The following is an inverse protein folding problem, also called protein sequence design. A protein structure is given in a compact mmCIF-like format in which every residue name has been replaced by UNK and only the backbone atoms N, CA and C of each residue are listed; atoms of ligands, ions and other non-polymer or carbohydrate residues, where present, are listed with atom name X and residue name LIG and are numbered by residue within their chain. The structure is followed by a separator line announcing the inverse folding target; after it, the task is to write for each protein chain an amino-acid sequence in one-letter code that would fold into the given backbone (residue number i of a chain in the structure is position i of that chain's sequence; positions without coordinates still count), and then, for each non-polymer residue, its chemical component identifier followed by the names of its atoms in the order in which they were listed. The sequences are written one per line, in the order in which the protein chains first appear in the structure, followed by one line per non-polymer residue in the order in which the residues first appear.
data_IF_827842020789
#
_entry.id   IF_827842020789
#
_cell.length_a   1.000
_cell.length_b   1.000
_cell.length_c   1.000
_cell.angle_alpha   90.00
_cell.angle_beta   90.00
_cell.angle_gamma   90.00
#
_symmetry.space_group_name_H-M   'P 1'
#
loop_
_entity.id
_entity.type
_entity.pdbx_description
1 polymer ?
#
# COMPACT_ATOMS: atom_id res chain seq x y z
N UNK A 1 -8.13 -17.52 2.32
CA UNK A 1 -7.48 -16.61 3.22
C UNK A 1 -8.44 -15.84 3.74
N UNK A 2 -8.53 -15.65 5.03
CA UNK A 2 -9.54 -14.67 6.05
C UNK A 2 -8.72 -13.43 5.96
N UNK A 3 -9.94 -12.61 5.89
CA UNK A 3 -9.75 -10.68 5.68
C UNK A 3 -9.01 -10.66 7.12
N UNK A 4 -8.10 -11.20 8.33
CA UNK A 4 -7.30 -10.91 9.53
C UNK A 4 -6.29 -11.50 8.83
N UNK A 5 -5.88 -12.29 8.04
CA UNK A 5 -4.49 -12.62 7.14
C UNK A 5 -4.32 -11.65 6.58
N UNK A 6 -5.26 -10.93 5.40
CA UNK A 6 -4.79 -10.07 4.61
C UNK A 6 -4.45 -8.64 5.39
N UNK A 7 -5.16 -8.31 6.64
CA UNK A 7 -4.57 -7.61 7.91
C UNK A 7 -3.31 -7.67 7.81
N UNK A 8 -2.91 -8.88 8.53
CA UNK A 8 -1.55 -9.07 8.93
C UNK A 8 -0.59 -8.88 7.80
N UNK A 9 -0.98 -9.54 6.70
CA UNK A 9 -0.10 -8.73 5.60
C UNK A 9 0.17 -7.61 5.03
N UNK A 10 -0.66 -7.05 5.58
CA UNK A 10 -0.36 -5.69 5.09
C UNK A 10 0.07 -4.85 6.56
N UNK A 11 0.10 -5.23 8.03
CA UNK A 11 0.49 -4.55 8.46
C UNK A 11 2.43 -4.52 8.52
N UNK A 12 3.03 -6.16 8.24
CA UNK A 12 4.07 -6.23 7.58
C UNK A 12 4.19 -5.27 6.31
N UNK A 13 3.77 -5.41 5.33
CA UNK A 13 4.03 -4.42 3.93
C UNK A 13 4.16 -3.10 4.20
N UNK A 14 3.10 -2.13 5.10
CA UNK A 14 2.88 -0.94 5.28
C UNK A 14 3.64 -0.69 6.43
N UNK A 15 4.09 -1.85 7.07
CA UNK A 15 5.28 -1.32 8.45
C UNK A 15 6.61 -1.40 7.43
N UNK A 16 6.88 -2.36 6.75
CA UNK A 16 8.72 -2.31 5.82
C UNK A 16 8.77 -1.29 5.30
N UNK A 17 7.78 -1.02 4.52
CA UNK A 17 7.77 0.34 3.04
C UNK A 17 7.81 2.13 4.14
N UNK A 18 6.74 1.54 5.14
CA UNK A 18 6.55 3.20 6.01
C UNK A 18 8.00 3.36 6.68
N UNK A 19 8.38 2.18 7.52
CA UNK A 19 10.18 2.98 8.29
C UNK A 19 11.23 2.40 7.12
N UNK A 20 11.39 2.22 5.79
CA UNK A 20 11.76 2.61 5.07
C UNK A 20 12.01 3.59 4.68
N UNK A 21 10.68 4.27 4.25
CA UNK A 21 10.70 5.29 3.47
C UNK A 21 10.73 6.80 4.32
N UNK A 22 10.68 6.55 5.76
CA UNK A 22 10.51 7.36 7.15
C UNK A 22 12.33 7.93 6.99
N UNK A 23 13.11 6.20 7.16
CA UNK A 23 14.50 6.31 7.39
C UNK A 23 15.55 6.17 6.57
N UNK A 24 14.81 6.05 5.58
CA UNK A 24 16.02 6.11 4.22
C UNK A 24 14.71 5.95 2.94
N UNK A 25 15.03 7.22 2.86
CA UNK A 25 13.79 7.32 1.37
C UNK A 25 14.60 6.82 0.36
N UNK A 26 15.73 7.50 -0.31
CA UNK A 26 16.98 7.56 -0.89
C UNK A 26 17.11 6.02 -1.34
N UNK A 27 17.47 4.95 -0.19
CA UNK A 27 17.83 3.91 -0.19
C UNK A 27 16.59 2.96 -0.84
N UNK A 28 15.38 3.51 -0.27
CA UNK A 28 14.32 2.50 -0.61
C UNK A 28 13.49 3.21 -2.14
N UNK A 29 13.97 4.08 -2.84
CA UNK A 29 13.95 4.32 -4.20
C UNK A 29 14.73 4.13 -5.40
N UNK A 30 16.39 3.61 -4.62
CA UNK A 30 17.39 2.94 -4.99
C UNK A 30 17.12 1.39 -6.41
N UNK A 31 16.29 0.94 -5.42
CA UNK A 31 16.04 -0.59 -6.26
C UNK A 31 15.12 -0.19 -7.44
N UNK A 32 14.23 0.82 -7.46
CA UNK A 32 13.54 1.41 -8.35
C UNK A 32 14.09 1.87 -9.64
N UNK A 33 15.20 1.96 -9.85
CA UNK A 33 16.13 2.82 -10.86
C UNK A 33 15.75 4.18 -10.89
N UNK A 34 15.47 4.59 -9.30
CA UNK A 34 15.21 6.61 -9.48
C UNK A 34 17.05 6.86 -9.19
N UNK A 35 17.40 7.79 -9.89
CA UNK A 35 18.51 8.21 -9.93
C UNK A 35 18.98 9.42 -8.73
N UNK A 36 20.21 8.93 -7.90
CA UNK A 36 20.45 9.74 -6.38
C UNK A 36 20.09 11.25 -6.90
N UNK A 37 19.97 12.08 -7.54
CA UNK A 37 19.78 13.48 -7.21
C UNK A 37 18.54 13.59 -7.69
N UNK A 38 17.28 12.64 -8.04
CA UNK A 38 15.71 12.50 -8.09
C UNK A 38 15.41 11.43 -6.65
N UNK A 39 15.73 10.75 -5.89
CA UNK A 39 15.74 10.63 -4.74
C UNK A 39 15.69 11.55 -3.94
N UNK A 40 16.83 12.38 -4.08
CA UNK A 40 17.59 13.41 -2.78
C UNK A 40 16.29 14.65 -3.23
N UNK A 41 15.50 15.27 -4.39
CA UNK A 41 14.79 16.07 -4.45
C UNK A 41 13.60 15.41 -3.94
N UNK A 42 13.35 14.00 -4.13
CA UNK A 42 11.91 13.24 -3.84
C UNK A 42 11.67 13.51 -1.85
N UNK A 43 12.84 13.70 -1.54
CA UNK A 43 13.00 12.46 0.16
C UNK A 43 12.48 13.17 1.14
N UNK A 44 11.77 14.26 0.60
CA UNK A 44 10.91 14.61 2.01
C UNK A 44 9.49 13.97 1.82
N UNK A 45 9.19 14.39 0.69
CA UNK A 45 7.77 13.81 -0.20
C UNK A 45 7.75 12.00 0.41
N UNK A 46 8.48 11.74 0.26
CA UNK A 46 9.14 9.99 0.25
C UNK A 46 8.48 9.97 1.88
N UNK A 47 9.32 10.64 3.21
CA UNK A 47 9.18 10.54 3.92
C UNK A 47 7.82 10.55 4.38
N UNK A 48 6.95 11.45 4.14
CA UNK A 48 5.79 11.64 4.17
C UNK A 48 4.71 10.95 3.67
N UNK A 49 4.88 10.23 2.76
CA UNK A 49 4.64 8.56 2.24
C UNK A 49 4.79 7.60 3.20
N UNK A 50 5.99 7.33 3.29
CA UNK A 50 6.53 6.85 4.63
C UNK A 50 5.46 6.62 6.02
N UNK A 51 5.37 7.95 6.33
CA UNK A 51 4.46 8.16 7.92
C UNK A 51 3.03 8.08 7.09
N UNK A 52 2.38 8.12 6.30
CA UNK A 52 1.32 7.62 6.00
C UNK A 52 1.02 6.20 6.30
N UNK A 53 2.18 5.37 5.30
CA UNK A 53 2.40 3.85 5.18
C UNK A 53 2.40 3.34 7.13
N UNK A 54 3.55 4.10 7.55
CA UNK A 54 3.21 3.32 9.12
C UNK A 54 1.54 3.62 9.36
N UNK A 55 0.93 5.08 9.10
CA UNK A 55 -0.58 4.94 9.70
C UNK A 55 -1.26 4.09 9.47
N UNK A 56 -1.44 3.37 7.76
CA UNK A 56 -1.84 2.38 7.51
C UNK A 56 -1.87 1.30 8.23
N UNK A 57 -0.51 1.10 8.35
CA UNK A 57 0.16 -0.17 9.15
C UNK A 57 -0.60 -0.20 10.77
N UNK A 58 -0.99 0.79 11.51
CA UNK A 58 -1.24 0.67 12.78
C UNK A 58 -2.22 0.50 12.45
N UNK A 59 -3.57 0.91 11.49
CA UNK A 59 -4.58 0.75 10.77
C UNK A 59 -5.21 -0.23 10.66
N UNK A 60 -4.36 -1.35 10.24
CA UNK A 60 -4.55 -2.95 9.99
C UNK A 60 -4.20 -3.49 11.00
N UNK A 61 -3.52 -3.19 11.86
CA UNK A 61 -3.12 -3.50 13.00
C UNK A 61 -4.39 -3.87 14.36
N UNK A 62 -4.37 -2.52 13.97
CA UNK A 62 -5.91 -2.56 15.44
C UNK A 62 -7.24 -2.97 14.67
N UNK A 63 -7.43 -2.83 13.19
CA UNK A 63 -8.64 -3.68 12.71
C UNK A 63 -8.59 -5.38 12.72
N UNK A 64 -7.30 -6.02 12.71
CA UNK A 64 -7.29 -7.20 12.48
C UNK A 64 -7.84 -7.88 13.80
N UNK A 65 -8.70 -9.01 13.76
CA UNK A 65 -9.18 -9.62 15.21
C UNK A 65 -10.24 -8.91 15.52
N UNK A 66 -10.56 -8.00 14.93
CA UNK A 66 -12.25 -6.87 15.22
C UNK A 66 -13.45 -7.91 14.80
N UNK A 67 -14.36 -7.90 15.18
CA UNK A 67 -15.65 -8.48 14.74
C UNK A 67 -16.03 -7.91 13.85
N UNK A 68 -17.02 -8.87 12.97
CA UNK A 68 -17.70 -8.15 11.81
C UNK A 68 -18.16 -7.07 12.23
N UNK A 69 -18.43 -5.76 11.47
CA UNK A 69 -18.82 -5.12 11.80
C UNK A 69 -19.03 -4.01 10.95
N UNK A 70 -19.94 -2.95 10.84
CA UNK A 70 -20.10 -1.89 9.55
C UNK A 70 -18.77 -1.00 9.44
N UNK A 71 -18.63 -0.65 10.51
CA UNK A 71 -17.36 -0.18 10.59
C UNK A 71 -16.10 -0.58 9.88
N UNK A 72 -16.20 -1.98 10.13
CA UNK A 72 -14.59 -3.11 9.89
C UNK A 72 -15.03 -3.01 8.20
N UNK A 73 -16.69 -3.05 7.75
CA UNK A 73 -16.92 -3.21 5.91
C UNK A 73 -16.28 -1.99 5.57
N UNK A 74 -16.59 -0.87 6.20
CA UNK A 74 -16.67 0.54 5.59
C UNK A 74 -14.83 1.03 5.61
N UNK A 75 -14.42 0.23 6.52
CA UNK A 75 -12.80 0.67 6.10
C UNK A 75 -11.90 -0.50 5.32
N UNK A 76 -12.63 -2.11 5.49
CA UNK A 76 -12.35 -2.77 3.94
C UNK A 76 -12.75 -2.13 2.46
N UNK A 77 -13.62 -1.05 2.17
CA UNK A 77 -14.05 -0.44 1.41
C UNK A 77 -13.37 0.56 0.78
N UNK A 78 -12.99 1.29 2.10
CA UNK A 78 -12.21 2.56 1.91
C UNK A 78 -10.68 2.09 1.33
N UNK A 79 -10.05 1.17 2.09
CA UNK A 79 -8.36 0.74 1.43
C UNK A 79 -9.18 -0.05 0.50
N UNK A 80 -10.21 -0.63 -0.35
CA UNK A 80 -9.73 -1.41 -1.78
C UNK A 80 -9.57 0.03 -2.46
N UNK A 81 -10.67 1.12 -2.47
CA UNK A 81 -10.85 2.19 -3.03
C UNK A 81 -9.03 3.42 -2.98
N UNK A 82 -8.31 2.89 -2.19
CA UNK A 82 -7.41 3.74 -1.66
C UNK A 82 -6.23 3.13 -2.76
N UNK A 83 -6.11 1.74 -2.49
CA UNK A 83 -5.15 1.00 -3.42
C UNK A 83 -5.78 1.35 -4.78
N UNK A 84 -6.93 1.15 -4.97
CA UNK A 84 -7.00 1.36 -6.31
C UNK A 84 -6.81 2.32 -6.93
N UNK A 85 -6.95 3.52 -6.12
CA UNK A 85 -6.27 4.64 -6.44
C UNK A 85 -4.63 4.70 -6.71
N UNK A 86 -4.27 4.01 -5.62
CA UNK A 86 -2.38 3.88 -5.78
C UNK A 86 -2.22 2.91 -6.75
N UNK A 87 -3.09 2.10 -7.22
CA UNK A 87 -2.77 0.99 -8.27
C UNK A 87 -2.64 2.23 -9.79
N UNK A 88 -3.87 3.29 -10.29
CA UNK A 88 -3.60 3.83 -11.10
C UNK A 88 -2.48 4.40 -11.19
N UNK A 89 -2.13 5.88 -10.06
CA UNK A 89 -1.26 6.37 -9.99
C UNK A 89 -0.30 5.64 -10.13
N UNK A 90 0.15 4.42 -9.91
CA UNK A 90 1.78 3.77 -9.42
C UNK A 90 1.79 3.05 -11.48
N UNK A 91 0.47 3.22 -12.34
CA UNK A 91 0.64 2.14 -13.56
C UNK A 91 0.84 3.67 -14.41
N UNK A 92 0.23 4.92 -14.38
CA UNK A 92 0.87 6.05 -15.30
C UNK A 92 2.40 6.15 -14.69
N UNK A 93 2.39 6.07 -13.41
CA UNK A 93 4.37 6.43 -13.48
C UNK A 93 5.15 5.51 -13.71
N UNK A 94 4.81 3.90 -14.03
CA UNK A 94 5.59 3.36 -14.11
C UNK A 94 5.44 3.11 -15.86
N UNK A 95 4.53 3.46 -16.57
CA UNK A 95 4.52 4.18 -18.39
C UNK A 95 5.16 5.35 -18.84
N UNK A 96 5.61 6.00 -17.75
CA UNK A 96 6.10 7.29 -17.68
C UNK A 96 8.11 7.16 -18.08
N UNK A 97 8.26 5.95 -17.36
CA UNK A 97 9.10 5.32 -18.20
C UNK A 97 10.80 6.13 -16.52
N UNK A 98 9.79 6.75 -15.97
CA UNK A 98 11.29 7.00 -14.67
C UNK A 98 11.48 6.11 -13.96
N UNK A 99 10.61 5.03 -13.73
CA UNK A 99 11.26 3.85 -12.58
C UNK A 99 11.66 2.59 -13.72
N UNK A 100 12.43 1.93 -13.18
CA UNK A 100 12.83 1.02 -13.70
C UNK A 100 12.21 -0.15 -13.55
N UNK A 101 12.33 -1.43 -13.81
CA UNK A 101 11.16 -2.92 -13.70
C UNK A 101 10.67 -2.56 -12.37
N UNK A 102 11.58 -2.77 -11.58
CA UNK A 102 11.28 -3.36 -9.70
C UNK A 102 9.86 -2.40 -9.44
N UNK A 103 9.22 -1.27 -10.61
CA UNK A 103 8.36 -0.18 -10.29
C UNK A 103 6.97 -1.50 -10.58
N UNK A 104 7.30 -2.47 -11.57
CA UNK A 104 5.88 -3.23 -11.52
C UNK A 104 5.40 -3.79 -10.48
N UNK A 105 6.48 -3.93 -9.31
CA UNK A 105 6.23 -5.04 -7.98
C UNK A 105 4.96 -4.19 -7.16
N UNK A 106 5.32 -2.57 -7.60
CA UNK A 106 4.42 -2.11 -6.43
C UNK A 106 3.23 -1.24 -7.41
N UNK A 107 3.43 -1.63 -8.74
CA UNK A 107 1.92 -1.56 -9.40
C UNK A 107 1.11 -2.93 -9.10
N UNK A 108 2.18 -4.14 -8.89
CA UNK A 108 1.49 -5.31 -8.74
C UNK A 108 0.76 -5.56 -7.17
N UNK A 109 1.09 -5.01 -6.30
CA UNK A 109 0.78 -4.74 -4.97
C UNK A 109 -0.07 -3.96 -4.53
N UNK A 110 -0.42 -2.79 -5.26
CA UNK A 110 -1.42 -1.95 -5.37
C UNK A 110 -2.49 -2.81 -5.90
N UNK A 111 -2.58 -3.18 -7.02
CA UNK A 111 -3.24 -4.19 -7.66
C UNK A 111 -4.00 -5.39 -7.18
N UNK A 112 -2.99 -6.16 -6.19
CA UNK A 112 -3.56 -7.07 -5.52
C UNK A 112 -4.18 -7.21 -4.13
N UNK A 113 -3.73 -5.79 -3.22
CA UNK A 113 -4.71 -5.78 -2.32
C UNK A 113 -5.71 -4.70 -2.46
N UNK A 114 -6.17 -4.10 -4.00
CA UNK A 114 -7.25 -3.90 -4.50
C UNK A 114 -8.15 -4.19 -4.97
N UNK A 115 -7.75 -5.67 -5.72
CA UNK A 115 -8.42 -6.48 -5.84
C UNK A 115 -9.05 -7.76 -4.63
N UNK A 116 -8.28 -7.88 -3.72
CA UNK A 116 -8.32 -8.48 -2.55
C UNK A 116 -9.60 -8.20 -1.58
N UNK A 117 -9.40 -6.34 -1.40
CA UNK A 117 -10.21 -6.07 -0.60
C UNK A 117 -11.71 -5.31 -1.25
N UNK A 118 -11.44 -5.52 -2.29
CA UNK A 118 -12.71 -5.82 -3.34
C UNK A 118 -13.46 -7.07 -2.85
N UNK A 119 -12.71 -8.16 -3.29
CA UNK A 119 -13.83 -9.43 -2.98
C UNK A 119 -14.43 -9.52 -1.94
N UNK A 120 -13.66 -9.00 -0.16
CA UNK A 120 -14.42 -8.64 1.10
C UNK A 120 -15.24 -7.85 1.47
N UNK A 121 -15.00 -6.43 0.40
CA UNK A 121 -16.07 -5.21 0.88
C UNK A 121 -16.95 -5.07 -0.17
N UNK A 122 -16.45 -5.73 -1.57
CA UNK A 122 -17.83 -5.59 -2.20
C UNK A 122 -18.56 -6.41 -3.16
N UNK A 123 -17.61 -7.90 -2.97
CA UNK A 123 -17.86 -9.12 -3.28
C UNK A 123 -18.83 -10.22 -2.45
N UNK A 124 -18.36 -11.55 -2.67
CA UNK A 124 -18.65 -12.33 -2.05
C UNK A 124 -18.43 -12.74 -0.42
N UNK A 125 -16.87 -11.69 -0.72
CA UNK A 125 -16.89 -11.97 1.22
C UNK A 125 -17.39 -10.98 1.73
N UNK A 126 -18.47 -10.20 1.63
CA UNK A 126 -19.28 -9.37 2.00
C UNK A 126 -19.89 -9.95 3.03
N UNK A 127 -20.69 -10.94 2.73
CA UNK A 127 -21.87 -11.66 3.33
C UNK A 127 -21.23 -13.23 4.24
N UNK A 128 -20.00 -13.19 4.20
CA UNK A 128 -19.24 -13.98 4.97
C UNK A 128 -19.10 -13.24 6.53
#
# INVERSE_FOLDING_TARGET
MNLNTVFTINVVIAGLFGVGFVFAPEAMQAPYGVSPEQAAASASMARFFGASNLGYAMLFWFIRGTAASDARTAVVKAVCLGFGAGFLVSLIEQMSGTFGPMGWSTVALYGIFAAVYGYFGFGKGAEA
#
